data_IF_069900668302
#
_entry.id   IF_069900668302
#
_cell.length_a   1.000
_cell.length_b   1.000
_cell.length_c   1.000
_cell.angle_alpha   90.00
_cell.angle_beta   90.00
_cell.angle_gamma   90.00
#
_symmetry.space_group_name_H-M   'P 1'
#
loop_
_entity.id
_entity.type
_entity.pdbx_description
1 polymer ?
#
# COMPACT_ATOMS: atom_id res chain seq x y z
N UNK A 1 -0.50 2.06 13.04
CA UNK A 1 -0.69 3.30 11.61
C UNK A 1 -0.79 2.13 10.17
N UNK A 2 -2.15 2.49 9.60
CA UNK A 2 -2.34 1.69 8.34
C UNK A 2 -1.26 2.36 7.26
N UNK A 3 -0.57 1.16 6.17
CA UNK A 3 0.75 1.67 5.42
C UNK A 3 -0.65 2.15 4.44
N UNK A 4 -1.59 2.66 4.16
CA UNK A 4 -2.39 3.42 3.40
C UNK A 4 -2.20 4.53 3.63
N UNK A 5 -2.18 5.02 5.32
CA UNK A 5 -2.12 6.40 5.72
C UNK A 5 -0.60 6.97 5.84
N UNK A 6 0.01 6.35 6.00
CA UNK A 6 1.62 6.24 5.76
C UNK A 6 1.87 6.93 4.64
N UNK A 7 1.58 5.85 3.39
CA UNK A 7 1.81 6.01 1.99
C UNK A 7 0.98 7.63 1.17
N UNK A 8 -0.55 8.04 2.03
CA UNK A 8 -0.45 8.98 2.22
C UNK A 8 0.08 10.11 2.77
N UNK A 9 0.83 10.34 3.66
CA UNK A 9 0.91 11.78 4.43
C UNK A 9 2.62 11.88 3.54
N UNK A 10 2.96 10.67 3.07
CA UNK A 10 4.19 10.63 2.73
C UNK A 10 4.76 11.25 0.80
N UNK A 11 3.24 11.05 0.55
CA UNK A 11 3.41 11.28 -0.93
C UNK A 11 2.43 12.49 -1.02
N UNK A 12 1.57 13.12 0.03
CA UNK A 12 0.67 14.41 0.21
C UNK A 12 -0.67 14.22 -0.74
N UNK A 13 -0.79 12.70 -1.22
CA UNK A 13 -2.30 12.23 -1.98
C UNK A 13 -3.69 12.19 -1.06
N UNK A 14 -4.71 11.69 -1.68
CA UNK A 14 -5.91 11.38 -1.58
C UNK A 14 -5.68 9.67 -1.14
N UNK A 15 -6.63 9.46 -0.02
CA UNK A 15 -6.53 8.40 0.50
C UNK A 15 -6.81 7.04 -0.91
N UNK A 16 -7.35 7.36 -2.23
CA UNK A 16 -7.85 7.13 -2.87
C UNK A 16 -7.13 6.32 -3.65
N UNK A 17 -6.44 7.81 -4.00
CA UNK A 17 -4.56 7.50 -5.14
C UNK A 17 -3.94 7.03 -4.34
N UNK A 18 -3.71 6.63 -3.26
CA UNK A 18 -2.91 5.99 -2.14
C UNK A 18 -3.30 4.33 -2.50
N UNK A 19 -4.49 4.42 -2.29
CA UNK A 19 -5.00 2.55 -2.52
C UNK A 19 -5.15 2.03 -3.83
N UNK A 20 -5.46 3.07 -4.73
CA UNK A 20 -4.93 2.99 -6.34
C UNK A 20 -3.56 2.48 -6.99
N UNK A 21 -2.65 3.23 -6.09
CA UNK A 21 -0.86 3.01 -6.57
C UNK A 21 -0.90 1.60 -5.83
N UNK A 22 -0.88 1.42 -4.09
CA UNK A 22 -0.53 0.45 -3.44
C UNK A 22 -1.34 -1.06 -4.34
N UNK A 23 -2.23 -1.14 -4.27
CA UNK A 23 -3.05 -1.89 -5.26
C UNK A 23 -2.00 -2.30 -6.78
N UNK A 24 -1.90 -1.52 -7.59
CA UNK A 24 -1.28 -1.62 -8.70
C UNK A 24 0.29 -2.22 -8.51
N UNK A 25 0.66 -1.56 -7.33
CA UNK A 25 2.27 -2.52 -7.15
C UNK A 25 2.60 -3.73 -6.68
N UNK A 26 0.68 -4.21 -5.94
CA UNK A 26 0.60 -5.68 -5.52
C UNK A 26 0.50 -6.28 -6.85
N UNK A 27 -0.15 -6.08 -8.04
CA UNK A 27 -0.51 -6.36 -9.49
C UNK A 27 0.91 -6.38 -10.22
N UNK A 28 2.01 -5.79 -9.93
CA UNK A 28 3.27 -6.05 -10.27
C UNK A 28 4.08 -6.57 -9.29
N UNK A 29 3.68 -7.54 -8.46
CA UNK A 29 4.45 -8.08 -7.25
C UNK A 29 5.37 -7.64 -6.47
N UNK A 30 5.50 -6.24 -6.40
CA UNK A 30 6.35 -5.58 -6.01
C UNK A 30 6.60 -5.24 -4.70
N UNK A 31 4.83 -5.08 -3.92
CA UNK A 31 4.47 -5.62 -2.91
C UNK A 31 3.62 -6.48 -2.91
N UNK A 32 3.16 -6.97 -1.48
CA UNK A 32 2.38 -8.09 -0.74
C UNK A 32 1.28 -7.68 -0.36
N UNK A 33 0.34 -7.86 -0.71
CA UNK A 33 -0.85 -7.52 0.31
C UNK A 33 -1.21 -8.98 1.27
N UNK A 34 -1.16 -8.73 2.70
CA UNK A 34 -0.78 -9.74 3.47
C UNK A 34 -2.11 -9.33 4.76
N UNK A 35 -3.07 -8.49 4.28
CA UNK A 35 -4.44 -8.16 5.08
C UNK A 35 -5.55 -8.39 4.51
N UNK A 36 -6.21 -8.62 5.87
CA UNK A 36 -7.64 -9.30 5.50
C UNK A 36 -8.79 -8.17 5.14
N UNK A 37 -9.57 -8.53 3.94
CA UNK A 37 -10.87 -7.24 4.09
C UNK A 37 -10.73 -6.03 5.04
N UNK A 38 -10.84 -6.63 6.15
CA UNK A 38 -10.93 -4.90 7.14
C UNK A 38 -9.27 -4.08 7.50
N UNK A 39 -8.39 -5.02 7.04
CA UNK A 39 -6.99 -4.37 7.38
C UNK A 39 -6.08 -4.80 6.70
N UNK A 40 -5.65 -3.93 5.19
CA UNK A 40 -4.70 -3.94 4.62
C UNK A 40 -3.33 -3.84 5.08
N UNK A 41 -2.82 -4.95 4.64
CA UNK A 41 -1.00 -4.67 5.25
C UNK A 41 0.02 -4.95 4.29
N UNK A 42 0.24 -3.59 3.12
CA UNK A 42 1.49 -4.08 2.14
C UNK A 42 2.25 -3.54 2.79
N UNK A 43 3.62 -5.04 2.16
CA UNK A 43 4.75 -5.70 2.56
C UNK A 43 5.47 -5.15 1.11
N UNK A 44 6.91 -4.39 1.14
CA UNK A 44 7.77 -4.01 -0.29
C UNK A 44 8.12 -6.03 -0.18
N UNK A 45 8.63 -6.28 -1.16
CA UNK A 45 9.09 -7.57 -1.48
C UNK A 45 10.54 -7.18 -1.34
N UNK A 46 10.74 -5.96 -1.03
CA UNK A 46 12.71 -5.95 -1.37
C UNK A 46 13.02 -4.49 0.05
N UNK A 47 13.34 -5.48 1.06
CA UNK A 47 14.61 -4.46 1.73
C UNK A 47 15.88 -5.14 1.23
N UNK A 48 16.15 -4.56 0.41
CA UNK A 48 17.74 -4.31 -0.70
C UNK A 48 17.98 -3.16 -0.16
#
# INVERSE_FOLDING_TARGET
>A
MSNNKKYQEMNNISERTARRYLFDLTQKELLKNEGDNKSSRYIFKNNV
#
